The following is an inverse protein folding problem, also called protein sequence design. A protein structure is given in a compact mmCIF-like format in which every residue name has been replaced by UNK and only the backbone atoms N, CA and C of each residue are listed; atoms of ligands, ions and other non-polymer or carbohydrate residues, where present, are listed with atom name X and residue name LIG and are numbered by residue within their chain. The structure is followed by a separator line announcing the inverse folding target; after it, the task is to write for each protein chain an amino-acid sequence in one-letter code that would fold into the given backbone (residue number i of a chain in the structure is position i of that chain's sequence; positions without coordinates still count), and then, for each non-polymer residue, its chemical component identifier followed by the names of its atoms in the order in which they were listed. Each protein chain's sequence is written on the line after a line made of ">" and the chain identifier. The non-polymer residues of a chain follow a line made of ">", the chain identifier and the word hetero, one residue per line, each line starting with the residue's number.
data_IF_546187538313
#
_entry.id   IF_546187538313
#
_cell.length_a   1.000
_cell.length_b   1.000
_cell.length_c   1.000
_cell.angle_alpha   90.00
_cell.angle_beta   90.00
_cell.angle_gamma   90.00
#
_symmetry.space_group_name_H-M   'P 1'
#
loop_
_entity.id
_entity.type
_entity.pdbx_description
1 polymer ?
#
# COMPACT_ATOMS: atom_id res chain seq x y z
N UNK A 1 -26.51 2.77 -1.99
CA UNK A 1 -25.61 2.50 -3.20
C UNK A 1 -25.69 3.31 -4.41
N UNK A 2 -24.22 3.26 -4.55
CA UNK A 2 -23.60 3.56 -5.62
C UNK A 2 -22.16 4.50 -5.14
N UNK A 3 -20.87 4.29 -5.67
CA UNK A 3 -20.50 4.04 -6.97
C UNK A 3 -19.07 3.59 -6.87
N UNK A 4 -19.01 1.86 -7.17
CA UNK A 4 -17.49 1.44 -7.73
C UNK A 4 -16.79 2.19 -9.00
N UNK A 5 -16.84 3.51 -8.94
CA UNK A 5 -15.87 4.12 -9.44
C UNK A 5 -14.80 4.22 -8.59
N UNK A 6 -13.50 3.57 -9.42
CA UNK A 6 -12.67 4.36 -10.15
C UNK A 6 -11.63 3.20 -10.68
N UNK A 7 -11.33 2.68 -11.80
CA UNK A 7 -10.27 2.31 -12.61
C UNK A 7 -9.11 3.10 -12.05
N UNK A 8 -8.90 3.64 -10.80
CA UNK A 8 -7.92 4.45 -10.28
C UNK A 8 -6.72 3.93 -10.94
N UNK A 9 -6.20 5.59 -11.56
CA UNK A 9 -4.62 5.03 -12.42
C UNK A 9 -3.59 4.91 -11.78
N UNK A 10 -2.62 4.53 -12.02
CA UNK A 10 -1.06 3.98 -11.16
C UNK A 10 -0.44 5.50 -10.44
N UNK A 11 -1.40 6.58 -10.76
CA UNK A 11 -0.79 7.96 -10.24
C UNK A 11 -1.75 8.32 -8.61
N UNK A 12 -3.06 7.77 -9.18
CA UNK A 12 -4.03 7.93 -7.85
C UNK A 12 -3.75 6.96 -6.61
N UNK A 13 -3.28 5.33 -7.12
CA UNK A 13 -3.20 4.60 -6.07
C UNK A 13 -2.19 5.14 -5.38
N UNK A 14 -0.77 5.40 -6.14
CA UNK A 14 0.31 6.25 -5.47
C UNK A 14 -0.31 7.44 -4.66
N UNK A 15 -0.95 8.13 -4.98
CA UNK A 15 -1.21 9.36 -4.16
C UNK A 15 -2.35 8.55 -2.73
N UNK A 16 -2.99 7.81 -3.06
CA UNK A 16 -3.76 7.60 -1.86
C UNK A 16 -3.30 7.15 -1.09
N UNK A 17 -2.11 5.64 -1.07
CA UNK A 17 -1.07 5.10 0.03
C UNK A 17 0.40 6.16 0.18
N UNK A 18 0.30 7.17 -0.22
CA UNK A 18 1.55 7.87 0.03
C UNK A 18 0.81 8.77 1.03
N UNK A 19 -0.73 9.06 1.17
CA UNK A 19 -1.10 9.62 2.04
C UNK A 19 -1.23 9.10 3.43
N UNK A 20 -2.01 7.98 3.02
CA UNK A 20 -2.12 6.95 4.43
C UNK A 20 -0.94 6.61 4.91
N UNK A 21 0.05 6.11 4.37
CA UNK A 21 1.53 6.18 4.96
C UNK A 21 2.47 7.23 5.24
N UNK A 22 1.91 8.95 5.11
CA UNK A 22 1.88 9.41 6.08
C UNK A 22 0.97 9.74 7.13
N UNK A 23 0.24 9.43 7.05
CA UNK A 23 -0.75 9.43 8.15
C UNK A 23 -0.31 8.39 9.61
N UNK A 24 0.33 7.44 8.92
CA UNK A 24 0.64 5.55 9.89
C UNK A 24 2.01 6.59 10.72
N UNK A 25 2.78 6.60 9.38
CA UNK A 25 4.24 7.26 9.77
C UNK A 25 4.39 8.68 9.91
N UNK A 26 3.50 9.54 10.44
CA UNK A 26 3.50 10.85 10.97
C UNK A 26 4.91 11.90 11.24
N UNK A 27 5.13 10.65 12.57
CA UNK A 27 6.82 11.30 13.26
C UNK A 27 7.78 10.84 11.86
N UNK A 28 7.76 10.68 10.79
CA UNK A 28 8.81 10.45 9.15
C UNK A 28 8.77 11.72 9.16
N UNK A 29 10.16 12.42 9.46
CA UNK A 29 10.44 14.08 9.21
C UNK A 29 10.52 14.25 7.75
N UNK A 30 10.06 13.40 7.15
CA UNK A 30 10.45 13.96 5.67
C UNK A 30 9.17 13.57 4.74
N UNK A 31 8.90 14.35 3.42
CA UNK A 31 7.80 13.36 2.88
C UNK A 31 7.81 12.08 2.66
N UNK A 32 7.04 11.43 2.95
CA UNK A 32 7.01 10.13 2.32
C UNK A 32 6.66 10.33 0.59
N UNK A 33 7.33 9.70 -0.26
CA UNK A 33 7.63 9.38 -1.40
C UNK A 33 7.89 8.50 -2.38
N UNK A 34 8.06 7.53 -3.08
CA UNK A 34 7.57 6.64 -4.16
C UNK A 34 9.03 6.11 -3.92
N UNK A 35 10.21 6.69 -4.06
CA UNK A 35 11.33 5.92 -3.67
C UNK A 35 11.35 5.79 -2.18
N UNK A 36 10.95 6.13 -1.17
CA UNK A 36 11.13 5.95 0.48
C UNK A 36 10.70 4.78 0.32
N UNK A 37 11.50 4.20 1.26
CA UNK A 37 11.80 2.35 2.16
C UNK A 37 10.68 2.24 2.96
N UNK A 38 9.87 1.34 3.16
CA UNK A 38 9.31 0.86 4.59
C UNK A 38 10.54 0.98 5.66
N UNK A 39 11.78 0.41 5.34
CA UNK A 39 12.19 0.49 6.52
C UNK A 39 13.24 1.69 6.66
N UNK A 40 13.10 2.50 6.26
CA UNK A 40 12.73 4.37 6.37
C UNK A 40 11.95 4.52 7.04
N UNK A 41 10.27 4.04 7.08
CA UNK A 41 10.07 4.21 7.91
C UNK A 41 9.35 3.54 9.57
N UNK A 42 9.84 2.72 8.76
CA UNK A 42 9.64 1.45 10.56
C UNK A 42 10.19 2.32 10.95
N UNK A 43 11.97 2.99 11.19
CA UNK A 43 12.74 3.18 12.13
C UNK A 43 11.86 3.86 12.45
N UNK A 44 10.55 4.85 12.61
CA UNK A 44 9.70 5.95 13.38
C UNK A 44 8.58 5.80 13.87
N UNK A 45 8.17 4.73 13.71
CA UNK A 45 6.82 4.14 14.07
C UNK A 45 7.01 2.24 14.10
N UNK A 46 6.10 1.64 15.19
CA UNK A 46 6.01 0.44 15.47
C UNK A 46 4.85 0.13 14.55
N UNK A 47 4.37 0.67 13.45
CA UNK A 47 3.63 0.63 12.78
C UNK A 47 4.70 -0.20 11.43
N UNK A 48 4.03 -1.32 10.99
CA UNK A 48 4.79 -2.21 9.80
C UNK A 48 4.18 -2.89 8.66
N UNK A 49 4.26 -3.19 7.53
CA UNK A 49 3.20 -3.46 6.62
C UNK A 49 2.10 -4.05 6.66
N UNK A 50 1.92 -4.98 7.80
CA UNK A 50 1.25 -5.69 8.32
C UNK A 50 -0.02 -4.73 9.34
N UNK A 51 0.46 -3.38 8.96
CA UNK A 51 -0.82 -2.38 10.16
C UNK A 51 -1.67 -2.41 9.47
N UNK A 52 -2.90 -3.03 10.62
CA UNK A 52 -4.53 -3.19 10.17
C UNK A 52 -4.82 -2.17 9.37
N UNK A 53 -4.33 -1.09 9.71
CA UNK A 53 -5.01 0.53 9.38
C UNK A 53 -4.94 0.75 7.71
N UNK A 54 -3.19 0.32 7.42
CA UNK A 54 -3.17 -0.04 6.15
C UNK A 54 -3.92 -0.85 5.22
N UNK A 55 -3.73 -2.10 5.92
CA UNK A 55 -4.85 -3.45 4.89
C UNK A 55 -6.16 -2.76 4.78
N UNK A 56 -7.22 -2.12 5.98
CA UNK A 56 -8.43 -1.81 5.74
C UNK A 56 -8.11 -0.85 4.63
N UNK A 57 -7.39 0.06 4.64
CA UNK A 57 -7.68 0.95 3.58
C UNK A 57 -7.37 0.97 2.15
N UNK A 58 -6.02 -0.20 1.95
CA UNK A 58 -6.30 -0.85 0.62
C UNK A 58 -7.47 -1.72 0.36
N UNK A 59 -8.13 -1.95 1.33
CA UNK A 59 -9.43 -2.97 0.70
C UNK A 59 -10.42 -1.95 0.24
N UNK A 60 -10.75 -1.07 1.63
CA UNK A 60 -11.73 0.39 1.42
C UNK A 60 -11.84 0.94 0.44
N UNK A 61 -10.38 1.49 0.51
CA UNK A 61 -10.56 2.29 -0.88
C UNK A 61 -9.85 1.62 -2.66
N UNK A 62 -9.05 0.62 -2.30
CA UNK A 62 -8.57 0.46 -3.76
C UNK A 62 -9.25 -0.96 -4.11
N UNK A 63 -10.39 -1.79 -3.36
CA UNK A 63 -10.63 -3.09 -3.51
C UNK A 63 -9.57 -4.07 -3.46
N UNK A 64 -8.66 -4.02 -2.75
CA UNK A 64 -7.66 -4.98 -2.39
C UNK A 64 -7.34 -5.87 -1.54
N UNK A 65 -7.89 -6.92 -1.65
CA UNK A 65 -7.85 -7.90 -0.40
C UNK A 65 -6.68 -8.63 -0.63
N UNK A 66 -5.41 -8.38 0.33
CA UNK A 66 -4.33 -8.89 0.58
C UNK A 66 -4.72 -10.05 1.38
N UNK A 67 -3.73 -11.05 0.86
CA UNK A 67 -3.84 -12.58 1.66
C UNK A 67 -2.86 -12.05 3.09
N UNK A 68 -2.94 -12.94 3.99
CA UNK A 68 -1.87 -13.18 5.29
C UNK A 68 -0.31 -13.30 4.35
N UNK A 69 -0.51 -14.27 3.59
CA UNK A 69 0.81 -14.72 2.53
C UNK A 69 1.22 -13.53 2.05
N UNK A 70 0.39 -12.84 1.31
CA UNK A 70 1.12 -11.75 0.47
C UNK A 70 1.07 -10.33 1.37
N UNK A 71 0.64 -10.21 2.23
CA UNK A 71 1.55 -9.21 2.79
C UNK A 71 2.33 -10.03 3.44
N UNK A 72 2.76 -11.00 4.33
CA UNK A 72 3.92 -11.82 4.78
C UNK A 72 5.20 -11.78 3.91
N UNK A 73 5.10 -11.99 2.04
CA UNK A 73 6.13 -11.77 1.21
C UNK A 73 6.54 -9.77 0.83
N UNK A 74 5.56 -9.72 1.08
CA UNK A 74 5.95 -7.96 1.11
C UNK A 74 6.76 -7.39 2.34
N UNK A 75 6.28 -7.88 3.43
CA UNK A 75 7.43 -7.67 4.78
C UNK A 75 8.28 -8.25 4.64
N UNK A 76 8.54 -9.45 4.24
CA UNK A 76 10.00 -9.74 4.63
C UNK A 76 10.65 -9.34 3.14
N UNK A 77 10.11 -8.53 2.17
CA UNK A 77 11.15 -7.41 1.16
C UNK A 77 11.27 -6.21 2.08
N UNK A 78 12.02 -6.39 3.03
CA UNK A 78 12.28 -5.34 3.97
C UNK A 78 13.33 -4.20 3.19
N UNK A 79 13.68 -4.12 2.08
CA UNK A 79 14.17 -3.02 1.49
C UNK A 79 12.99 -2.80 0.35
N UNK A 80 11.81 -3.17 -0.01
CA UNK A 80 10.94 -2.55 -0.90
C UNK A 80 10.86 -1.16 -0.87
N UNK A 81 10.69 -0.36 -1.76
CA UNK A 81 10.69 0.73 -2.26
C UNK A 81 8.70 1.29 -2.68
N UNK A 82 8.09 2.28 -2.18
CA UNK A 82 6.99 2.67 -2.21
C UNK A 82 6.32 2.62 -3.71
N UNK A 83 6.92 2.77 -4.53
CA UNK A 83 6.98 2.60 -6.02
C UNK A 83 6.56 0.89 -6.57
N UNK A 84 7.32 0.31 -6.05
CA UNK A 84 7.69 -1.37 -5.90
C UNK A 84 6.64 -1.79 -5.02
N UNK A 85 5.73 -1.53 -3.97
CA UNK A 85 4.71 -1.68 -3.13
C UNK A 85 3.58 -1.48 -3.79
N UNK A 86 3.17 -0.05 -4.42
CA UNK A 86 2.29 0.08 -5.46
C UNK A 86 2.36 -0.67 -6.68
N UNK A 87 3.52 -1.36 -7.19
CA UNK A 87 3.33 -1.89 -8.45
C UNK A 87 2.93 -3.23 -7.74
N UNK A 88 3.21 -3.76 -6.94
CA UNK A 88 2.80 -5.16 -6.31
C UNK A 88 1.37 -5.04 -6.02
N UNK A 89 0.77 -4.00 -5.49
CA UNK A 89 -0.68 -3.99 -5.34
C UNK A 89 -1.36 -3.74 -7.03
N UNK A 90 -0.97 -3.42 -8.05
CA UNK A 90 -1.50 -3.35 -9.16
C UNK A 90 -1.80 -4.28 -9.46
N UNK A 91 -0.35 -5.10 -9.73
CA UNK A 91 -0.38 -6.74 -10.34
C UNK A 91 -1.21 -7.25 -9.48
N UNK A 92 -1.35 -7.43 -8.24
CA UNK A 92 -2.29 -7.96 -7.62
C UNK A 92 -4.01 -8.28 -8.20
N UNK A 93 -4.14 -6.68 -7.94
CA UNK A 93 -5.17 -6.53 -8.59
C UNK A 93 -5.82 -6.68 -10.11
N UNK A 94 -4.80 -6.80 -10.82
CA UNK A 94 -4.84 -7.06 -12.10
C UNK A 94 -5.13 -8.57 -12.07
N UNK A 95 -4.47 -9.23 -11.25
CA UNK A 95 -4.59 -11.02 -11.27
C UNK A 95 -5.56 -11.29 -10.73
N UNK A 96 -6.42 -10.93 -9.58
CA UNK A 96 -7.62 -11.53 -9.28
C UNK A 96 -8.58 -10.61 -10.06
N UNK A 97 -8.66 -9.88 -10.92
CA UNK A 97 -9.91 -9.81 -11.89
C UNK A 97 -9.82 -10.41 -13.56
N UNK A 98 -8.85 -11.70 -13.26
CA UNK A 98 -8.36 -12.55 -14.41
C UNK A 98 -9.12 -13.65 -14.10
N UNK A 99 -9.84 -14.38 -12.83
CA UNK A 99 -10.68 -15.61 -12.61
C UNK A 99 -11.90 -15.42 -13.35
N UNK A 100 -11.69 -16.08 -14.98
CA UNK A 100 -12.97 -15.84 -15.27
C UNK A 100 -13.02 -17.32 -16.33
#
# INVERSE_FOLDING_TARGET
>A
MNELNVVKSRKDIERYILKKLKEIYWQFPREVSSNTTFKELERYSASDLTDPGLLIYLEEELGVELSDEEVQKLDEQQDIDIAAFIDAIIRHVALTKVEI
#
